data_IF_853289009060
#
_entry.id   IF_853289009060
#
_cell.length_a   1.000
_cell.length_b   1.000
_cell.length_c   1.000
_cell.angle_alpha   90.00
_cell.angle_beta   90.00
_cell.angle_gamma   90.00
#
_symmetry.space_group_name_H-M   'P 1'
#
loop_
_entity.id
_entity.type
_entity.pdbx_description
1 polymer ?
#
# COMPACT_ATOMS: atom_id res chain seq x y z
N UNK A 1 35.97 -5.27 2.10
CA UNK A 1 35.72 -4.35 1.11
C UNK A 1 34.83 -3.81 1.02
N UNK A 2 34.41 -2.91 0.37
CA UNK A 2 33.27 -0.99 0.45
C UNK A 2 32.09 -2.22 -0.01
N UNK A 3 30.66 -1.96 0.66
CA UNK A 3 30.02 -3.04 0.08
C UNK A 3 29.02 -1.89 -1.30
N UNK A 4 28.65 -2.72 -2.35
CA UNK A 4 28.18 -2.00 -3.34
C UNK A 4 26.79 -1.65 -3.21
N UNK A 5 26.17 -0.86 -3.58
CA UNK A 5 24.73 -0.48 -3.33
C UNK A 5 24.25 0.56 -4.06
N UNK A 6 22.95 -0.63 -4.51
CA UNK A 6 22.35 0.01 -5.57
C UNK A 6 20.74 0.54 -5.43
N UNK A 7 20.48 1.68 -5.32
CA UNK A 7 18.77 1.93 -5.53
C UNK A 7 18.53 1.90 -7.28
N UNK A 8 17.70 0.78 -7.54
CA UNK A 8 17.45 0.75 -8.92
C UNK A 8 16.26 1.74 -9.40
N UNK A 9 15.95 2.51 -8.59
CA UNK A 9 14.62 3.57 -9.12
C UNK A 9 14.69 4.74 -8.43
N UNK A 10 14.84 5.43 -8.07
CA UNK A 10 14.25 7.36 -7.72
C UNK A 10 13.91 7.72 -8.23
N UNK A 11 12.79 7.78 -9.24
CA UNK A 11 11.81 8.12 -9.84
C UNK A 11 10.22 8.44 -9.09
N UNK A 12 9.88 9.64 -9.27
CA UNK A 12 10.26 10.25 -9.02
C UNK A 12 11.39 10.86 -7.78
N UNK A 13 12.26 11.67 -7.25
CA UNK A 13 13.38 11.59 -6.27
C UNK A 13 12.77 11.21 -5.24
N UNK A 14 12.77 10.63 -4.33
CA UNK A 14 12.66 10.74 -2.45
C UNK A 14 14.32 10.37 -1.97
N UNK A 15 14.76 9.69 -2.60
CA UNK A 15 16.76 9.54 -1.56
C UNK A 15 17.36 10.46 -1.96
N UNK A 16 17.45 10.92 -3.31
CA UNK A 16 18.24 12.19 -3.47
C UNK A 16 17.64 13.33 -2.85
N UNK A 17 18.53 13.95 -1.98
CA UNK A 17 18.49 15.28 -1.94
C UNK A 17 17.63 15.11 0.19
N UNK A 18 17.28 13.95 0.23
CA UNK A 18 16.58 14.03 1.35
C UNK A 18 17.94 13.53 2.65
N UNK A 19 17.19 13.75 3.80
CA UNK A 19 18.03 13.12 4.99
C UNK A 19 18.78 12.09 5.18
N UNK A 20 18.42 10.72 3.95
CA UNK A 20 19.06 9.55 4.35
C UNK A 20 19.78 9.43 3.27
N UNK A 21 20.32 10.32 2.41
CA UNK A 21 21.34 9.88 1.54
C UNK A 21 22.69 10.07 1.82
N UNK A 22 22.79 10.63 2.88
CA UNK A 22 24.23 10.95 3.33
C UNK A 22 24.27 9.70 3.96
N UNK A 23 23.58 9.32 5.24
CA UNK A 23 23.83 7.74 5.83
C UNK A 23 23.96 6.86 4.91
N UNK A 24 23.50 6.44 3.94
CA UNK A 24 23.40 5.48 3.05
C UNK A 24 25.25 5.54 2.36
N UNK A 25 25.17 6.30 1.70
CA UNK A 25 26.38 7.02 1.07
C UNK A 25 27.65 6.48 2.20
N UNK A 26 27.75 6.68 3.11
CA UNK A 26 28.11 6.47 4.13
C UNK A 26 28.42 4.67 5.07
N UNK A 27 27.88 4.07 4.44
CA UNK A 27 27.64 2.57 3.90
C UNK A 27 28.55 1.85 2.95
N UNK A 28 28.41 2.24 1.95
CA UNK A 28 29.27 1.58 0.57
C UNK A 28 29.00 2.49 -0.26
N UNK A 29 29.76 2.04 -1.34
CA UNK A 29 29.34 2.93 -2.95
C UNK A 29 28.15 2.36 -3.37
N UNK A 30 27.69 3.66 -3.43
CA UNK A 30 25.97 3.97 -3.93
C UNK A 30 25.71 4.34 -4.95
N UNK A 31 24.99 3.52 -6.20
CA UNK A 31 24.37 3.70 -7.04
C UNK A 31 23.14 4.28 -7.44
N UNK A 32 22.66 5.47 -7.47
CA UNK A 32 21.11 5.72 -7.44
C UNK A 32 20.87 6.16 -9.23
N UNK A 33 19.91 5.30 -9.26
CA UNK A 33 19.42 5.61 -10.65
C UNK A 33 18.15 6.60 -10.77
N UNK A 34 18.25 8.17 -11.47
CA UNK A 34 17.18 8.50 -11.10
C UNK A 34 15.58 8.91 -12.10
N UNK A 35 16.21 7.80 -12.64
CA UNK A 35 15.08 7.48 -14.17
C UNK A 35 14.37 6.13 -13.79
N UNK A 36 13.08 6.29 -14.45
CA UNK A 36 12.10 4.48 -14.69
C UNK A 36 12.68 3.68 -15.47
N UNK A 37 12.47 2.52 -15.57
CA UNK A 37 13.56 1.33 -16.01
C UNK A 37 13.34 0.46 -15.52
N UNK A 38 13.46 0.26 -13.93
CA UNK A 38 13.37 -1.24 -13.21
C UNK A 38 11.89 -1.71 -12.90
N UNK A 39 11.33 -1.66 -13.64
CA UNK A 39 10.09 -2.83 -14.43
C UNK A 39 10.25 -3.45 -15.40
N UNK A 40 11.58 -3.32 -15.56
CA UNK A 40 11.78 -3.84 -16.71
C UNK A 40 12.88 -5.18 -16.55
N UNK A 41 12.37 -6.16 -16.56
CA UNK A 41 13.64 -7.10 -15.79
C UNK A 41 15.03 -7.39 -16.03
N UNK A 42 15.32 -7.15 -17.55
CA UNK A 42 16.50 -7.19 -18.24
C UNK A 42 17.21 -5.29 -17.77
N UNK A 43 16.66 -4.77 -17.47
CA UNK A 43 16.90 -3.32 -17.10
C UNK A 43 17.37 -3.17 -15.39
N UNK A 44 16.42 -4.05 -14.69
CA UNK A 44 16.41 -4.00 -13.19
C UNK A 44 17.80 -4.71 -12.96
N UNK A 45 17.81 -6.27 -13.71
CA UNK A 45 19.55 -6.81 -13.51
C UNK A 45 20.06 -6.02 -13.90
N UNK A 46 20.45 -5.41 -14.89
CA UNK A 46 21.73 -4.29 -15.25
C UNK A 46 22.11 -3.22 -14.38
N UNK A 47 20.87 -2.70 -13.36
CA UNK A 47 21.26 -1.94 -12.66
C UNK A 47 21.44 -2.55 -11.67
N UNK A 48 21.05 -3.75 -11.42
CA UNK A 48 21.65 -4.56 -9.69
C UNK A 48 23.24 -4.59 -10.17
N UNK A 49 23.80 -5.62 -11.41
CA UNK A 49 24.87 -5.46 -11.70
C UNK A 49 25.84 -6.45 -9.93
N UNK A 50 26.72 -5.94 -10.07
CA UNK A 50 27.21 -6.66 -8.96
C UNK A 50 27.07 -6.00 -7.77
N UNK A 51 25.64 -5.74 -7.65
CA UNK A 51 25.48 -4.86 -5.80
C UNK A 51 24.83 -5.70 -5.17
N UNK A 52 25.69 -5.48 -3.66
CA UNK A 52 25.29 -6.55 -2.48
C UNK A 52 23.98 -5.93 -2.21
N UNK A 53 23.99 -4.82 -2.09
CA UNK A 53 22.48 -4.57 -1.53
C UNK A 53 21.88 -4.25 -2.36
N UNK A 54 20.33 -3.98 -2.64
CA UNK A 54 19.34 -3.00 -2.82
C UNK A 54 18.61 -2.49 -1.78
N UNK A 55 18.45 -1.05 -2.22
CA UNK A 55 17.56 -0.26 -1.66
C UNK A 55 16.46 -0.06 -2.62
N UNK A 56 15.31 -0.74 -1.87
CA UNK A 56 13.49 -0.54 -2.75
C UNK A 56 12.77 0.48 -2.66
N UNK A 57 13.09 1.69 -3.35
CA UNK A 57 11.53 2.53 -2.91
C UNK A 57 10.48 2.48 -3.63
N UNK A 58 10.41 1.86 -4.96
CA UNK A 58 8.86 1.85 -5.43
C UNK A 58 9.31 0.38 -5.80
N UNK A 59 7.56 0.18 -5.90
CA UNK A 59 7.14 -1.20 -6.07
C UNK A 59 7.26 -1.82 -7.52
N UNK A 60 7.25 -0.77 -8.57
CA UNK A 60 7.39 -1.72 -10.02
C UNK A 60 8.52 -2.14 -10.05
N UNK A 61 9.37 -1.92 -9.10
CA UNK A 61 10.68 -3.24 -9.53
C UNK A 61 10.22 -4.52 -9.11
N UNK A 62 10.22 -5.33 -9.96
CA UNK A 62 9.46 -6.89 -9.51
C UNK A 62 11.18 -7.25 -9.54
N UNK A 63 10.93 -7.75 -8.39
CA UNK A 63 12.38 -8.87 -8.03
C UNK A 63 11.61 -10.67 -8.06
N UNK A 64 11.99 -11.14 -9.23
CA UNK A 64 11.68 -12.17 -9.74
C UNK A 64 12.77 -13.52 -9.49
N UNK A 65 12.26 -14.73 -9.64
CA UNK A 65 12.80 -15.41 -9.58
C UNK A 65 14.31 -15.26 -10.51
N UNK A 66 13.95 -15.03 -11.71
CA UNK A 66 14.71 -14.71 -13.09
C UNK A 66 16.06 -13.83 -12.41
N UNK A 67 15.28 -12.61 -12.08
CA UNK A 67 15.96 -10.87 -11.79
C UNK A 67 17.27 -11.76 -10.45
N UNK A 68 16.86 -12.40 -9.50
CA UNK A 68 17.67 -12.97 -8.45
C UNK A 68 18.36 -13.95 -8.59
N UNK A 69 18.03 -14.93 -9.85
CA UNK A 69 19.11 -15.53 -9.74
C UNK A 69 20.06 -15.19 -11.07
N UNK A 70 19.97 -13.70 -11.90
CA UNK A 70 21.04 -12.94 -12.52
C UNK A 70 21.45 -12.08 -11.57
N UNK A 71 21.30 -12.33 -10.56
CA UNK A 71 22.34 -11.21 -9.55
C UNK A 71 23.08 -12.19 -8.32
N UNK A 72 23.86 -12.93 -8.71
CA UNK A 72 24.45 -14.05 -7.85
C UNK A 72 25.13 -13.36 -6.25
N UNK A 73 25.38 -11.94 -6.48
CA UNK A 73 26.29 -11.06 -5.67
C UNK A 73 25.03 -10.93 -4.98
N UNK A 74 23.88 -10.52 -4.75
CA UNK A 74 22.84 -10.17 -3.77
C UNK A 74 22.77 -10.58 -2.77
N UNK A 75 22.67 -10.01 -1.94
CA UNK A 75 22.42 -10.31 -0.31
C UNK A 75 21.22 -9.98 0.83
N UNK A 76 21.14 -8.63 0.35
CA UNK A 76 19.70 -7.83 1.21
C UNK A 76 18.90 -7.05 0.04
N UNK A 77 17.55 -7.10 0.14
CA UNK A 77 16.69 -6.06 -0.33
C UNK A 77 16.35 -5.62 0.70
N UNK A 78 16.23 -4.00 1.02
CA UNK A 78 15.57 -3.25 1.88
C UNK A 78 14.66 -2.30 1.55
N UNK A 79 13.68 -2.78 1.60
CA UNK A 79 12.50 -2.01 0.92
C UNK A 79 11.81 -0.83 2.02
N UNK A 80 11.49 0.35 1.10
CA UNK A 80 10.88 1.67 2.04
C UNK A 80 9.26 0.67 1.76
N UNK A 81 8.87 0.82 2.43
CA UNK A 81 7.30 0.58 2.77
C UNK A 81 7.13 -0.81 3.35
N UNK A 82 5.93 -1.10 3.53
CA UNK A 82 5.40 -2.64 4.09
C UNK A 82 5.34 -3.41 3.18
N UNK A 83 4.79 -3.23 2.00
CA UNK A 83 4.40 -4.03 1.01
C UNK A 83 5.52 -4.90 0.53
N UNK A 84 5.48 -6.05 -0.03
CA UNK A 84 6.58 -6.83 -0.23
C UNK A 84 6.17 -7.99 -1.47
N UNK A 85 5.03 -7.68 -2.36
CA UNK A 85 4.27 -8.52 -2.73
C UNK A 85 5.06 -7.92 -4.54
N UNK A 86 5.59 -7.20 -4.98
CA UNK A 86 6.51 -6.84 -5.64
C UNK A 86 8.28 -7.99 -5.63
N UNK A 87 8.03 -8.44 -4.62
CA UNK A 87 9.19 -9.57 -4.64
C UNK A 87 8.90 -11.17 -4.31
N UNK A 88 9.62 -11.86 -5.08
CA UNK A 88 10.19 -13.28 -4.46
C UNK A 88 10.23 -13.64 -3.36
N UNK A 89 9.68 -13.75 -2.55
CA UNK A 89 10.15 -13.97 -1.07
C UNK A 89 10.57 -15.71 -0.74
N UNK A 90 9.96 -16.58 -1.86
CA UNK A 90 10.41 -17.88 -2.05
C UNK A 90 11.93 -18.26 -2.37
N UNK A 91 11.99 -17.35 -3.86
CA UNK A 91 13.40 -17.29 -4.71
C UNK A 91 14.03 -16.80 -3.75
N UNK A 92 13.78 -15.61 -2.91
CA UNK A 92 14.73 -14.85 -1.51
C UNK A 92 15.70 -15.92 -1.01
N UNK A 93 14.39 -16.75 -0.46
CA UNK A 93 15.12 -17.85 0.96
C UNK A 93 15.72 -18.63 0.43
N UNK A 94 15.32 -18.95 -1.06
CA UNK A 94 16.16 -20.30 -1.73
C UNK A 94 17.78 -19.80 -1.99
N UNK A 95 17.97 -18.90 -2.16
CA UNK A 95 19.15 -17.81 -2.68
C UNK A 95 19.82 -17.24 -1.34
N UNK A 96 19.24 -17.43 -0.24
CA UNK A 96 20.02 -16.77 0.50
C UNK A 96 19.89 -15.30 0.41
N UNK A 97 19.01 -14.39 0.01
CA UNK A 97 18.97 -13.15 -0.25
C UNK A 97 18.15 -12.41 1.24
N UNK A 98 18.44 -11.86 1.99
CA UNK A 98 17.73 -11.24 3.03
C UNK A 98 17.25 -9.66 2.40
N UNK A 99 15.41 -10.41 3.00
CA UNK A 99 14.38 -9.28 2.63
C UNK A 99 14.54 -8.50 4.17
N UNK A 100 14.09 -7.15 3.96
CA UNK A 100 14.04 -6.33 4.86
C UNK A 100 12.80 -5.26 4.23
N UNK A 101 12.04 -4.85 5.70
CA UNK A 101 10.89 -3.59 5.00
C UNK A 101 10.72 -2.44 5.91
N UNK A 102 10.03 -0.68 6.08
CA UNK A 102 9.60 -0.46 6.88
C UNK A 102 8.25 -0.66 7.55
N UNK A 103 8.26 -1.63 8.36
CA UNK A 103 6.35 -1.57 8.98
C UNK A 103 6.32 -0.55 9.51
N UNK A 104 4.86 -0.04 9.32
CA UNK A 104 4.20 0.79 10.18
C UNK A 104 4.54 2.46 10.12
N UNK A 105 5.39 2.41 9.14
CA UNK A 105 6.14 3.67 9.19
C UNK A 105 5.24 4.75 8.42
N UNK A 106 4.65 4.33 7.04
CA UNK A 106 3.10 4.98 6.42
C UNK A 106 1.90 4.84 7.25
N UNK A 107 1.82 4.82 8.12
CA UNK A 107 0.59 4.12 8.84
C UNK A 107 -0.49 5.73 8.97
N UNK A 108 -0.19 6.62 9.25
CA UNK A 108 -0.34 7.28 10.00
C UNK A 108 -0.93 8.64 8.21
N UNK A 109 -0.26 8.57 7.65
CA UNK A 109 -0.57 9.46 6.16
C UNK A 109 -1.52 8.67 5.29
N UNK A 110 -0.97 7.47 5.31
CA UNK A 110 -2.09 6.34 4.60
C UNK A 110 -3.54 6.73 5.58
N UNK A 111 -3.47 6.44 6.43
CA UNK A 111 -5.20 6.85 7.72
C UNK A 111 -5.92 7.75 7.45
N UNK A 112 -5.00 8.87 7.21
CA UNK A 112 -5.36 10.25 7.04
C UNK A 112 -5.98 10.22 5.38
N UNK A 113 -5.21 9.90 4.92
CA UNK A 113 -5.60 9.60 3.13
C UNK A 113 -6.72 8.92 2.73
N UNK A 114 -6.78 7.77 3.69
CA UNK A 114 -7.97 6.89 4.01
C UNK A 114 -9.47 7.87 4.20
N UNK A 115 -9.69 8.46 5.11
CA UNK A 115 -10.53 9.37 5.98
C UNK A 115 -10.75 10.77 4.79
N UNK A 116 -9.78 11.00 3.92
CA UNK A 116 -10.06 11.95 3.04
C UNK A 116 -11.08 11.59 1.53
N UNK A 117 -10.30 10.27 1.31
CA UNK A 117 -11.10 9.33 0.16
C UNK A 117 -12.77 9.01 0.86
N UNK A 118 -12.75 9.19 2.05
CA UNK A 118 -14.10 8.79 2.65
C UNK A 118 -14.66 9.83 2.63
N UNK A 119 -14.34 11.02 3.10
CA UNK A 119 -14.93 12.59 2.95
C UNK A 119 -15.32 12.85 1.39
N UNK A 120 -13.87 12.53 0.38
CA UNK A 120 -14.06 12.90 -0.61
C UNK A 120 -15.45 12.17 -1.61
N UNK A 121 -15.41 11.03 -1.58
CA UNK A 121 -16.51 10.22 -1.82
C UNK A 121 -17.61 10.73 -1.35
N UNK A 122 -17.93 10.12 -0.38
CA UNK A 122 -19.61 10.66 0.36
C UNK A 122 -20.31 11.89 0.60
N UNK A 123 -19.23 12.97 -0.50
CA UNK A 123 -19.65 14.53 -0.24
C UNK A 123 -19.38 14.52 -1.32
N UNK A 124 -18.94 13.70 -2.62
CA UNK A 124 -18.57 14.26 -3.64
C UNK A 124 -18.03 15.45 -3.99
N UNK A 125 -17.03 15.61 -3.30
CA UNK A 125 -16.13 16.88 -3.50
C UNK A 125 -15.15 16.66 -4.91
N UNK A 126 -14.94 15.92 -5.29
CA UNK A 126 -13.83 16.36 -6.91
C UNK A 126 -14.98 16.90 -7.55
N UNK A 127 -16.04 16.19 -7.73
CA UNK A 127 -17.24 16.36 -8.70
C UNK A 127 -17.73 17.76 -8.21
N UNK A 128 -17.90 18.39 -7.28
CA UNK A 128 -18.67 19.45 -7.35
C UNK A 128 -17.69 20.64 -7.42
N UNK A 129 -16.54 20.57 -7.52
CA UNK A 129 -15.03 21.53 -7.18
C UNK A 129 -14.93 21.55 -8.95
N UNK A 130 -14.94 20.40 -9.30
CA UNK A 130 -15.22 20.38 -11.18
C UNK A 130 -16.23 21.35 -11.93
N UNK A 131 -17.66 20.61 -11.21
CA UNK A 131 -18.60 21.50 -11.72
C UNK A 131 -18.94 22.93 -11.26
N UNK A 132 -18.69 23.33 -10.37
CA UNK A 132 -18.36 24.95 -9.73
C UNK A 132 -17.35 25.54 -10.53
N UNK A 133 -16.45 25.52 -10.79
CA UNK A 133 -15.46 25.78 -11.83
C UNK A 133 -15.54 25.90 -13.05
N UNK A 134 -16.47 24.84 -13.55
CA UNK A 134 -17.20 24.71 -14.99
C UNK A 134 -18.47 25.95 -15.02
N UNK A 135 -18.73 26.64 -13.64
CA UNK A 135 -19.91 27.52 -14.06
C UNK A 135 -21.33 26.77 -13.18
N UNK A 136 -21.31 25.86 -13.34
CA UNK A 136 -21.98 25.52 -12.59
C UNK A 136 -22.85 25.29 -11.64
N UNK A 137 -24.07 25.04 -10.71
CA UNK A 137 -24.50 25.18 -9.57
C UNK A 137 -25.19 24.17 -8.88
N UNK A 138 -24.22 22.54 -8.96
CA UNK A 138 -25.12 21.63 -8.35
C UNK A 138 -25.55 21.46 -7.32
N UNK A 139 -26.98 21.07 -6.45
CA UNK A 139 -26.99 21.00 -5.56
C UNK A 139 -28.08 19.72 -5.26
N UNK A 140 -27.47 19.20 -4.05
CA UNK A 140 -27.87 17.52 -4.27
C UNK A 140 -28.10 17.36 -2.52
N UNK A 141 -28.44 16.07 -2.13
CA UNK A 141 -28.07 15.12 -1.09
C UNK A 141 -26.58 14.89 -0.80
N UNK A 142 -25.93 14.87 0.08
CA UNK A 142 -24.71 14.46 0.04
C UNK A 142 -25.14 13.64 1.47
N UNK A 143 -23.95 12.43 1.70
CA UNK A 143 -23.99 11.86 2.98
C UNK A 143 -22.88 12.90 3.92
N UNK A 144 -23.91 12.24 5.60
CA UNK A 144 -22.66 12.42 6.62
C UNK A 144 -22.52 11.10 6.99
N UNK A 145 -21.44 11.45 7.95
CA UNK A 145 -20.65 10.01 8.14
C UNK A 145 -21.23 9.70 9.77
N UNK A 146 -21.88 10.95 10.35
CA UNK A 146 -22.53 10.70 11.87
C UNK A 146 -23.67 9.75 12.11
N UNK A 147 -23.81 8.54 12.51
CA UNK A 147 -24.80 7.42 13.05
C UNK A 147 -24.25 6.40 11.88
N UNK A 148 -23.36 6.47 11.01
CA UNK A 148 -23.13 5.68 9.97
C UNK A 148 -22.21 4.47 10.23
N UNK A 149 -21.87 3.41 10.14
CA UNK A 149 -21.14 2.33 10.17
C UNK A 149 -20.17 1.97 9.37
N UNK A 150 -18.67 2.25 9.84
CA UNK A 150 -17.93 2.12 9.01
C UNK A 150 -17.34 0.49 9.20
N UNK A 151 -17.19 -0.22 8.41
CA UNK A 151 -16.61 -1.49 8.65
C UNK A 151 -14.78 -1.46 7.93
N UNK A 152 -14.45 -1.92 8.36
CA UNK A 152 -12.67 -2.44 8.55
C UNK A 152 -12.29 -3.52 8.20
N UNK A 153 -11.73 -3.85 7.18
CA UNK A 153 -11.32 -5.05 6.87
C UNK A 153 -9.92 -5.15 7.09
N UNK A 154 -9.38 -5.66 8.32
CA UNK A 154 -7.97 -5.53 8.79
C UNK A 154 -8.14 -4.60 10.06
N UNK A 155 -7.37 -4.90 10.83
CA UNK A 155 -7.37 -3.81 11.86
C UNK A 155 -5.66 -4.15 12.28
N UNK A 156 -4.47 -3.81 11.18
CA UNK A 156 -3.12 -3.83 11.07
C UNK A 156 -3.20 -2.14 11.72
N UNK A 157 -1.18 -1.51 11.11
CA UNK A 157 -1.49 -0.10 11.88
C UNK A 157 -1.71 0.69 11.24
N UNK A 158 -2.41 0.31 9.74
CA UNK A 158 -3.49 1.39 8.84
C UNK A 158 -5.10 1.70 9.67
N UNK A 159 -5.16 0.18 9.80
CA UNK A 159 -7.31 0.09 9.95
C UNK A 159 -6.98 0.41 11.23
N UNK A 160 -6.35 0.52 12.06
CA UNK A 160 -6.01 0.89 13.66
C UNK A 160 -6.05 2.27 13.76
N UNK A 161 -5.23 3.14 12.90
CA UNK A 161 -5.36 4.12 12.97
C UNK A 161 -6.26 5.01 12.23
N UNK A 162 -6.88 4.62 11.06
CA UNK A 162 -8.24 4.67 10.58
C UNK A 162 -9.24 4.47 11.96
N UNK A 163 -9.62 3.77 12.27
CA UNK A 163 -10.51 3.60 13.23
C UNK A 163 -10.52 5.00 14.53
N UNK A 164 -9.20 5.00 14.90
CA UNK A 164 -9.18 6.27 15.98
C UNK A 164 -9.46 7.51 15.31
N UNK A 165 -8.99 7.74 13.91
CA UNK A 165 -9.50 8.82 13.44
C UNK A 165 -10.87 9.18 12.88
N UNK A 166 -11.37 7.76 12.66
CA UNK A 166 -12.84 7.88 12.05
C UNK A 166 -13.72 8.21 13.70
N UNK A 167 -13.77 7.68 14.79
CA UNK A 167 -14.09 7.94 15.80
C UNK A 167 -14.94 9.34 16.24
N UNK A 168 -14.31 10.42 15.97
CA UNK A 168 -14.73 11.91 16.24
C UNK A 168 -15.60 12.17 15.69
N UNK A 169 -15.83 11.54 14.39
CA UNK A 169 -17.22 11.82 13.04
C UNK A 169 -18.84 11.41 13.97
N UNK A 170 -18.55 10.56 14.88
CA UNK A 170 -19.77 9.94 15.40
C UNK A 170 -20.22 8.73 15.24
N UNK A 171 -19.19 8.02 14.21
CA UNK A 171 -19.35 6.98 13.17
C UNK A 171 -19.13 5.81 14.63
N UNK A 172 -19.97 4.76 14.09
CA UNK A 172 -19.68 3.33 14.40
C UNK A 172 -18.61 2.31 14.08
N UNK A 173 -18.10 1.65 14.62
CA UNK A 173 -16.64 0.74 14.14
C UNK A 173 -17.14 -0.56 14.12
N UNK A 174 -17.30 -1.50 12.92
CA UNK A 174 -17.27 -2.51 13.26
C UNK A 174 -15.61 -3.16 12.76
N UNK A 175 -14.92 -4.43 12.58
CA UNK A 175 -13.67 -4.81 12.67
C UNK A 175 -13.60 -6.38 12.03
N UNK A 176 -12.81 -6.85 11.17
CA UNK A 176 -12.46 -8.01 11.17
C UNK A 176 -11.22 -8.14 10.99
N UNK A 177 -10.41 -9.24 11.54
CA UNK A 177 -9.36 -9.16 11.53
C UNK A 177 -8.89 -10.79 11.32
N UNK A 178 -7.58 -10.84 9.86
CA UNK A 178 -7.06 -12.00 9.63
C UNK A 178 -6.88 -12.87 11.07
N UNK A 179 -7.45 -13.90 11.17
CA UNK A 179 -6.69 -15.04 12.73
C UNK A 179 -7.73 -14.00 13.91
N UNK A 180 -8.06 -14.68 14.68
CA UNK A 180 -8.08 -14.49 16.39
C UNK A 180 -8.58 -12.67 16.79
N UNK A 181 -9.26 -11.99 16.96
CA UNK A 181 -9.33 -10.76 17.43
C UNK A 181 -8.27 -10.64 18.80
N UNK A 182 -7.91 -11.30 19.55
CA UNK A 182 -7.57 -11.17 20.77
C UNK A 182 -7.42 -9.84 21.27
N UNK A 183 -8.69 -8.84 21.50
CA UNK A 183 -9.13 -7.73 22.50
C UNK A 183 -8.37 -6.46 21.00
N UNK A 184 -8.31 -6.72 19.93
CA UNK A 184 -7.70 -5.59 18.72
C UNK A 184 -8.69 -4.58 18.73
N UNK A 185 -10.07 -5.38 17.97
CA UNK A 185 -11.37 -4.41 18.17
C UNK A 185 -11.72 -3.61 19.31
N UNK A 186 -11.51 -4.06 20.05
CA UNK A 186 -12.41 -3.36 21.38
C UNK A 186 -11.27 -2.48 21.59
N UNK A 187 -10.23 -2.66 21.41
CA UNK A 187 -8.97 -1.54 22.12
C UNK A 187 -8.93 -0.16 21.17
N UNK A 188 -9.41 -0.47 19.84
CA UNK A 188 -10.34 0.82 18.79
C UNK A 188 -11.71 1.27 18.95
N UNK A 189 -12.42 0.79 19.92
CA UNK A 189 -13.57 1.11 19.94
C UNK A 189 -14.58 0.07 19.01
N UNK A 190 -14.12 -0.70 18.33
CA UNK A 190 -14.77 -1.17 17.13
C UNK A 190 -15.46 -2.56 17.80
N UNK A 191 -16.49 -3.19 17.30
CA UNK A 191 -17.39 -4.56 17.68
C UNK A 191 -16.04 -5.48 16.50
N UNK A 192 -16.15 -6.30 16.86
CA UNK A 192 -15.58 -7.75 16.28
C UNK A 192 -16.41 -8.31 15.64
N UNK A 193 -16.36 -8.61 14.29
CA UNK A 193 -17.56 -9.14 13.28
C UNK A 193 -16.78 -10.30 12.30
N UNK A 194 -18.13 -11.12 11.71
CA UNK A 194 -17.12 -11.97 10.57
C UNK A 194 -17.34 -10.58 9.19
N UNK A 195 -16.73 -11.09 8.31
CA UNK A 195 -16.94 -10.49 7.37
C UNK A 195 -18.06 -10.36 6.54
N UNK A 196 -19.01 -11.44 6.45
CA UNK A 196 -20.46 -10.85 5.80
C UNK A 196 -21.33 -9.73 6.56
N UNK A 197 -21.03 -10.48 8.04
CA UNK A 197 -21.97 -9.38 8.73
C UNK A 197 -21.16 -8.01 8.60
N UNK A 198 -19.85 -7.50 8.64
CA UNK A 198 -19.06 -6.65 8.61
C UNK A 198 -19.66 -5.99 6.86
N UNK A 199 -19.48 -6.59 5.81
CA UNK A 199 -20.53 -6.47 4.57
C UNK A 199 -21.65 -5.95 4.62
N UNK A 200 -22.79 -6.64 5.12
CA UNK A 200 -24.59 -6.56 5.41
C UNK A 200 -24.60 -5.17 5.96
N UNK A 201 -23.84 -4.88 7.03
CA UNK A 201 -23.82 -3.82 8.11
C UNK A 201 -23.32 -2.62 7.98
N UNK A 202 -21.86 -2.33 7.07
CA UNK A 202 -21.80 -1.13 6.97
C UNK A 202 -22.12 -0.24 6.02
N UNK A 203 -22.08 1.37 5.81
CA UNK A 203 -22.38 2.14 5.19
C UNK A 203 -20.74 2.21 4.19
N UNK A 204 -19.75 2.38 5.15
CA UNK A 204 -18.59 2.12 4.52
C UNK A 204 -17.89 1.14 4.60
N UNK A 205 -17.50 0.70 3.46
CA UNK A 205 -16.40 -0.32 3.87
C UNK A 205 -15.17 0.24 3.57
N UNK A 206 -13.79 -0.20 4.42
CA UNK A 206 -12.43 0.05 4.10
C UNK A 206 -11.34 -0.85 4.13
N UNK A 207 -10.36 -1.22 3.15
CA UNK A 207 -9.58 -2.05 3.04
C UNK A 207 -8.32 -2.35 3.37
N UNK A 208 -7.92 -2.76 4.72
CA UNK A 208 -6.60 -3.03 5.11
C UNK A 208 -5.69 -3.92 5.19
N UNK A 209 -6.38 -5.23 4.95
CA UNK A 209 -5.64 -6.62 4.68
C UNK A 209 -4.54 -6.41 3.76
N UNK A 210 -3.87 -7.26 3.88
CA UNK A 210 -2.10 -7.29 2.96
C UNK A 210 -3.00 -8.68 1.86
N UNK A 211 -2.23 -8.28 0.79
CA UNK A 211 -2.64 -8.62 -0.57
C UNK A 211 -1.23 -10.32 -0.57
N UNK A 212 -1.70 -11.37 -0.68
CA UNK A 212 -1.89 -12.41 -0.59
C UNK A 212 -2.39 -13.71 -1.44
N UNK A 213 -2.19 -14.78 -1.82
CA UNK A 213 -2.92 -15.48 -2.42
C UNK A 213 -4.15 -15.81 -1.46
N UNK A 214 -4.23 -15.58 -0.47
CA UNK A 214 -5.86 -16.05 0.05
C UNK A 214 -6.87 -14.47 0.25
N UNK A 215 -6.32 -13.69 -0.17
CA UNK A 215 -6.80 -12.45 -0.19
C UNK A 215 -6.94 -12.09 -1.47
N UNK A 216 -6.45 -12.38 -2.70
CA UNK A 216 -6.70 -11.87 -3.91
C UNK A 216 -8.35 -11.97 -4.17
N UNK A 217 -8.23 -10.85 -4.99
CA UNK A 217 -10.48 -11.40 -5.37
C UNK A 217 -11.17 -11.46 -4.13
N UNK A 218 -10.85 -11.31 -2.51
CA UNK A 218 -11.64 -11.54 -1.57
C UNK A 218 -12.92 -10.74 -2.15
N UNK A 219 -12.74 -9.74 -2.34
CA UNK A 219 -13.74 -8.41 -2.61
C UNK A 219 -14.86 -9.43 -3.70
N UNK A 220 -15.48 -10.21 -4.05
CA UNK A 220 -15.55 -10.90 -5.15
C UNK A 220 -17.09 -9.99 -5.70
N UNK A 221 -17.52 -10.58 -6.71
CA UNK A 221 -19.05 -10.16 -7.26
C UNK A 221 -20.14 -10.50 -5.87
N UNK A 222 -19.82 -11.74 -5.40
CA UNK A 222 -20.68 -12.84 -4.02
C UNK A 222 -20.79 -11.80 -2.76
N UNK A 223 -19.46 -11.14 -2.36
CA UNK A 223 -19.46 -10.33 -1.63
C UNK A 223 -19.80 -8.79 -1.50
N UNK A 224 -19.36 -8.33 -2.57
CA UNK A 224 -19.41 -6.97 -3.26
C UNK A 224 -21.22 -6.89 -3.05
N UNK A 225 -21.97 -7.90 -3.56
CA UNK A 225 -23.53 -8.27 -3.46
C UNK A 225 -24.16 -8.05 -2.20
N UNK A 226 -23.78 -8.31 -1.25
CA UNK A 226 -23.54 -8.23 0.02
C UNK A 226 -23.51 -6.85 0.87
N UNK A 227 -22.80 -6.11 0.00
CA UNK A 227 -23.17 -4.60 1.42
C UNK A 227 -24.29 -3.75 0.02
N UNK A 228 -24.58 -3.00 1.08
CA UNK A 228 -25.89 -2.12 1.05
C UNK A 228 -25.44 -1.46 -0.55
N UNK A 229 -27.01 -0.47 -1.22
CA UNK A 229 -26.65 -0.58 -2.22
C UNK A 229 -26.12 1.50 -1.80
N UNK A 230 -26.27 1.85 -1.03
CA UNK A 230 -25.96 3.11 -0.41
C UNK A 230 -24.61 2.73 -0.04
N UNK A 231 -24.07 1.80 -0.13
CA UNK A 231 -22.52 1.54 0.96
C UNK A 231 -21.36 2.19 -0.36
N UNK A 232 -20.33 2.72 0.31
CA UNK A 232 -18.90 3.11 -0.74
C UNK A 232 -17.79 2.14 0.30
N UNK A 233 -16.87 2.12 -1.27
CA UNK A 233 -15.62 1.23 -0.51
C UNK A 233 -14.73 2.65 -1.07
N UNK A 234 -13.76 2.24 0.04
CA UNK A 234 -12.20 2.71 -0.05
C UNK A 234 -11.50 1.87 0.25
N UNK A 235 -10.65 2.12 -0.86
CA UNK A 235 -9.60 0.77 -1.42
C UNK A 235 -7.74 1.77 -1.54
N UNK A 236 -7.60 1.90 0.15
CA UNK A 236 -5.82 2.27 0.02
C UNK A 236 -5.06 1.30 0.08
N UNK A 237 -5.38 -0.33 0.38
CA UNK A 237 -4.36 -1.10 0.72
C UNK A 237 -3.82 -2.04 -0.92
N UNK A 238 -4.31 -2.56 -1.36
CA UNK A 238 -4.23 -3.37 -2.83
C UNK A 238 -5.24 -3.32 -3.68
N UNK A 239 -5.03 -3.15 -4.50
CA UNK A 239 -5.92 -3.34 -6.13
C UNK A 239 -6.55 -4.53 -5.91
N UNK A 240 -5.56 -5.69 -6.20
CA UNK A 240 -5.96 -7.07 -6.18
C UNK A 240 -6.46 -7.71 -4.74
N UNK A 241 -7.10 -6.97 -3.94
CA UNK A 241 -8.30 -7.62 -3.34
C UNK A 241 -9.33 -7.31 -3.37
N UNK A 242 -10.01 -6.95 -4.62
CA UNK A 242 -11.07 -6.98 -5.09
C UNK A 242 -10.89 -7.33 -6.39
N UNK A 243 -12.00 -7.90 -6.93
CA UNK A 243 -12.85 -8.80 -8.24
C UNK A 243 -12.58 -7.43 -8.71
N UNK A 244 -12.36 -6.38 -10.03
CA UNK A 244 -11.62 -5.56 -10.68
C UNK A 244 -13.72 -5.24 -11.66
N UNK A 245 -13.50 -6.53 -11.88
CA UNK A 245 -14.80 -6.46 -13.25
C UNK A 245 -15.95 -6.69 -12.21
N UNK A 246 -16.21 -7.25 -11.45
CA UNK A 246 -17.18 -7.01 -10.47
C UNK A 246 -17.17 -5.82 -9.66
N UNK A 247 -16.18 -5.25 -9.15
CA UNK A 247 -16.28 -4.02 -8.74
C UNK A 247 -17.21 -2.78 -9.43
N UNK A 248 -16.01 -2.52 -10.87
CA UNK A 248 -16.57 -1.77 -12.17
C UNK A 248 -18.25 -1.95 -12.22
N UNK A 249 -18.90 -3.12 -12.45
CA UNK A 249 -20.34 -3.24 -12.86
C UNK A 249 -21.14 -2.97 -11.63
N UNK A 250 -20.63 -3.07 -10.50
CA UNK A 250 -21.26 -3.13 -9.53
C UNK A 250 -21.31 -1.29 -9.26
N UNK A 251 -20.24 -0.58 -9.58
CA UNK A 251 -20.52 0.97 -9.83
C UNK A 251 -20.73 1.25 -10.63
N UNK A 252 -21.00 0.93 -11.82
CA UNK A 252 -22.13 1.03 -12.75
C UNK A 252 -23.63 0.85 -12.79
N UNK A 253 -23.57 0.03 -12.42
CA UNK A 253 -25.24 -0.34 -12.12
C UNK A 253 -25.82 0.41 -10.85
N UNK A 254 -25.17 0.94 -9.71
CA UNK A 254 -25.63 1.50 -8.65
C UNK A 254 -26.00 0.52 -7.83
N UNK A 255 -25.09 -0.43 -7.63
CA UNK A 255 -25.40 -1.70 -6.83
C UNK A 255 -24.27 -1.47 -5.67
N UNK A 256 -23.66 -0.58 -5.92
CA UNK A 256 -22.78 0.18 -4.88
C UNK A 256 -22.95 1.98 -5.20
N UNK A 257 -22.79 2.59 -4.16
CA UNK A 257 -23.26 4.13 -4.04
C UNK A 257 -21.77 4.68 -4.99
N UNK A 258 -20.43 4.46 -4.60
CA UNK A 258 -19.38 5.09 -5.10
C UNK A 258 -17.96 4.38 -4.79
N UNK A 259 -16.91 4.65 -5.15
CA UNK A 259 -15.63 4.11 -4.34
C UNK A 259 -14.46 5.27 -4.12
N UNK A 260 -14.03 5.05 -3.17
CA UNK A 260 -12.45 6.10 -3.10
C UNK A 260 -11.48 4.60 -3.47
N UNK A 261 -10.50 5.16 -4.00
CA UNK A 261 -9.36 3.97 -4.68
C UNK A 261 -8.15 5.22 -4.67
N UNK A 262 -7.00 4.97 -4.34
CA UNK A 262 -6.03 4.92 -4.42
C UNK A 262 -4.74 4.11 -4.63
N UNK A 263 -5.54 2.82 -4.98
CA UNK A 263 -4.52 1.32 -5.63
C UNK A 263 -5.82 0.97 -6.38
N UNK A 264 -4.60 0.36 -7.71
CA UNK A 264 -5.42 -0.50 -8.43
C UNK A 264 -4.76 -1.65 -9.15
N UNK A 265 -5.38 -2.85 -10.03
CA UNK A 265 -4.70 -3.43 -10.54
C UNK A 265 -3.45 -3.71 -11.28
N UNK A 266 -3.49 -2.95 -12.43
CA UNK A 266 -2.35 -2.20 -13.10
C UNK A 266 -1.91 -0.56 -12.54
N UNK A 267 -0.88 -0.32 -12.04
CA UNK A 267 0.12 0.26 -12.23
C UNK A 267 1.08 0.83 -12.66
N UNK A 268 0.95 1.83 -13.48
CA UNK A 268 0.05 3.03 -13.83
C UNK A 268 -1.17 2.69 -13.97
N UNK A 269 -2.55 2.84 -14.23
CA UNK A 269 -3.89 2.60 -14.77
C UNK A 269 -3.75 2.84 -16.03
N UNK A 270 -4.17 2.03 -17.19
CA UNK A 270 -4.42 2.65 -18.29
C UNK A 270 -5.04 2.74 -18.60
N UNK A 271 -4.52 4.19 -19.97
CA UNK A 271 -5.93 5.58 -20.29
C UNK A 271 -7.03 4.75 -20.37
N UNK A 272 -7.46 3.63 -21.26
CA UNK A 272 -8.69 3.16 -21.05
C UNK A 272 -9.90 2.16 -20.37
N UNK A 273 -8.92 2.54 -19.04
CA UNK A 273 -9.50 1.48 -18.02
C UNK A 273 -11.31 2.42 -17.75
N UNK A 274 -12.04 1.53 -17.83
CA UNK A 274 -13.49 1.45 -17.29
C UNK A 274 -13.45 2.41 -16.13
N UNK A 275 -12.43 2.23 -14.85
CA UNK A 275 -12.64 3.05 -13.88
C UNK A 275 -12.82 4.10 -13.75
N UNK A 276 -11.87 4.60 -14.65
CA UNK A 276 -11.15 5.91 -14.97
C UNK A 276 -12.72 6.95 -15.74
N UNK A 277 -13.60 6.16 -16.14
CA UNK A 277 -14.82 6.94 -16.53
C UNK A 277 -15.94 7.11 -16.12
N UNK A 278 -15.90 6.18 -14.53
CA UNK A 278 -17.23 6.19 -13.76
C UNK A 278 -16.93 7.59 -13.00
N UNK A 279 -18.83 7.73 -12.28
CA UNK A 279 -18.76 9.34 -12.25
C UNK A 279 -18.93 9.12 -10.54
N UNK A 280 -19.09 8.48 -9.85
CA UNK A 280 -18.91 7.81 -8.42
C UNK A 280 -17.61 7.54 -8.06
N UNK A 281 -17.10 7.44 -8.41
CA UNK A 281 -15.62 6.97 -7.94
C UNK A 281 -14.51 8.26 -7.66
N UNK A 282 -13.74 8.07 -6.79
CA UNK A 282 -12.73 8.98 -6.51
C UNK A 282 -11.26 8.31 -6.44
N UNK A 283 -10.34 9.00 -7.48
CA UNK A 283 -9.10 8.21 -7.96
C UNK A 283 -8.09 8.93 -7.36
N UNK A 284 -7.14 8.39 -6.82
CA UNK A 284 -5.64 8.96 -6.61
C UNK A 284 -4.50 7.71 -6.77
N UNK A 285 -3.13 8.33 -6.96
CA UNK A 285 -2.43 7.59 -8.09
C UNK A 285 -1.30 6.96 -7.33
N UNK A 286 -1.50 6.25 -6.19
CA UNK A 286 -1.46 5.28 -4.92
C UNK A 286 -0.72 6.20 -4.24
N UNK A 287 -0.70 7.10 -3.99
CA UNK A 287 -0.16 8.69 -2.66
C UNK A 287 -0.49 8.20 -1.50
N UNK A 288 -1.63 7.61 -1.09
CA UNK A 288 -1.30 7.59 0.36
C UNK A 288 -0.77 7.30 1.31
N UNK A 289 1.07 6.90 0.74
CA UNK A 289 1.55 7.17 1.65
C UNK A 289 2.78 8.02 1.46
N UNK A 290 2.49 9.25 0.66
CA UNK A 290 3.64 9.80 -0.21
C UNK A 290 3.47 11.35 0.81
N UNK A 291 3.34 11.37 2.04
CA UNK A 291 4.11 12.42 2.48
C UNK A 291 5.53 12.84 2.66
N UNK A 292 6.05 13.77 3.14
CA UNK A 292 7.25 14.02 3.43
C UNK A 292 8.45 13.46 4.39
N UNK A 293 7.06 13.21 5.54
CA UNK A 293 7.05 12.82 6.56
C UNK A 293 7.44 11.24 6.70
N UNK A 294 6.58 10.71 5.88
CA UNK A 294 6.78 9.51 5.95
C UNK A 294 8.41 9.05 4.83
N UNK A 295 8.31 9.72 3.12
CA UNK A 295 9.48 9.51 2.71
C UNK A 295 11.00 10.01 3.88
N UNK A 296 11.16 10.79 4.49
CA UNK A 296 12.24 10.89 5.40
C UNK A 296 12.18 9.96 6.53
N UNK A 297 11.36 9.89 7.01
CA UNK A 297 11.32 8.47 8.35
C UNK A 297 11.24 6.87 7.76
N UNK A 298 10.90 6.84 6.61
CA UNK A 298 11.06 5.61 6.24
C UNK A 298 12.30 5.13 5.43
N UNK A 299 13.00 5.93 4.58
CA UNK A 299 13.98 5.95 3.94
C UNK A 299 15.26 5.90 4.93
N UNK A 300 15.50 6.65 6.27
CA UNK A 300 16.05 6.88 7.27
C UNK A 300 16.01 5.32 7.51
N UNK A 301 14.83 4.46 8.19
CA UNK A 301 14.62 3.52 8.39
C UNK A 301 15.06 2.25 7.08
N UNK A 302 15.06 2.46 6.30
CA UNK A 302 15.40 1.73 5.01
C UNK A 302 16.73 1.55 5.43
N UNK A 303 17.50 2.41 5.62
CA UNK A 303 18.88 2.51 5.79
C UNK A 303 19.63 1.83 6.75
N UNK A 304 18.60 2.72 7.80
CA UNK A 304 19.01 1.66 9.17
C UNK A 304 19.18 0.35 8.80
N UNK A 305 18.19 -0.23 8.23
CA UNK A 305 18.13 -1.48 8.04
C UNK A 305 19.08 -2.26 6.90
N UNK A 306 19.51 -1.61 6.67
CA UNK A 306 21.11 -1.77 5.39
C UNK A 306 21.92 -1.78 6.57
N UNK A 307 22.12 -0.70 7.30
CA UNK A 307 23.40 -0.63 8.57
C UNK A 307 23.49 -1.54 9.33
N UNK A 308 22.28 -2.15 10.21
CA UNK A 308 22.02 -3.15 10.56
C UNK A 308 22.56 -4.87 10.16
N UNK A 309 22.36 -4.63 8.92
CA UNK A 309 22.63 -5.63 7.88
C UNK A 309 23.92 -6.31 7.90
N UNK A 310 24.68 -4.69 7.97
CA UNK A 310 25.95 -5.11 7.28
C UNK A 310 26.75 -5.49 8.46
N UNK A 311 26.30 -5.01 9.79
CA UNK A 311 26.77 -4.89 10.98
C UNK A 311 26.26 -7.11 11.74
N UNK A 312 25.52 -7.87 10.92
CA UNK A 312 24.94 -8.92 10.78
C UNK A 312 24.35 -9.34 12.13
N UNK A 313 23.23 -7.65 12.80
CA UNK A 313 22.23 -7.68 13.15
C UNK A 313 20.98 -7.08 12.89
N UNK A 314 20.17 -7.99 11.54
CA UNK A 314 18.99 -6.87 11.01
C UNK A 314 18.27 -6.94 11.40
N UNK A 315 16.80 -6.08 11.08
CA UNK A 315 15.78 -5.57 11.89
C UNK A 315 14.99 -5.68 10.60
N UNK A 316 13.84 -5.57 10.83
CA UNK A 316 12.55 -5.66 10.30
C UNK A 316 12.52 -6.40 9.06
N UNK A 317 13.19 -7.88 9.60
CA UNK A 317 13.47 -8.89 8.83
C UNK A 317 11.86 -10.22 8.31
N UNK A 318 12.09 -9.97 6.98
CA UNK A 318 10.53 -10.37 6.11
C UNK A 318 11.27 -11.77 5.42
N UNK A 319 12.24 -11.22 5.14
CA UNK A 319 12.83 -13.19 4.80
C UNK A 319 14.59 -12.94 5.68
N UNK A 320 15.12 -13.78 6.64
CA UNK A 320 16.10 -13.68 6.74
C UNK A 320 17.41 -14.28 6.56
N UNK A 321 18.03 -13.80 6.43
CA UNK A 321 19.78 -14.34 6.00
C UNK A 321 20.24 -15.44 6.82
N UNK A 322 21.23 -16.67 5.86
CA UNK A 322 21.05 -17.56 5.95
C UNK A 322 22.06 -18.06 7.48
N UNK A 323 21.78 -18.78 8.02
CA UNK A 323 22.75 -18.83 9.43
C UNK A 323 24.29 -19.28 8.18
N UNK A 324 25.13 -18.63 9.51
CA UNK A 324 26.43 -18.59 9.55
C UNK A 324 27.55 -18.18 8.28
N UNK A 325 26.71 -17.10 7.59
CA UNK A 325 26.97 -16.65 6.02
C UNK A 325 27.00 -14.94 7.11
N UNK A 326 28.73 -13.90 7.07
CA UNK A 326 28.92 -13.39 7.14
C UNK A 326 28.39 -12.39 6.31
N UNK A 327 27.77 -11.08 6.33
CA UNK A 327 27.66 -9.80 5.70
C UNK A 327 28.79 -9.63 4.76
N UNK A 328 29.02 -9.59 3.64
CA UNK A 328 30.47 -9.24 2.20
C UNK A 328 31.14 -8.03 3.04
#
# INVERSE_FOLDING_TARGET
MTPKIVVPDDYPPALTGSAAEAPLRALGDVQVHGERGAEQEAELVRRIGAAVVVVNIRAYARFTDRVLAACPGLRLISIWGTGTDNVDLDACRARGVAVTNTPGVNAHAVAEHTIALMLAVTRRIPAMDRDTRAGQWPRGLLEQLEGKTLGLLGLGAIGRRVAELARPFGIRLLATTHGPDNGRAAAVGARAVPVETLLRESDIVSLHWRLSAETQGYLNRARLALMKPTAFLVNTARGGLVDRSALIEALREGRLAGAGLDVFHDEPVPAGDPVLALPNVVLTPHNGGMTREVIDAGLLRAVENVERFLRGAPRDVVVAPPRGRAPA
#
